data_IF_882638757394
#
_entry.id   IF_882638757394
#
_cell.length_a   1.000
_cell.length_b   1.000
_cell.length_c   1.000
_cell.angle_alpha   90.00
_cell.angle_beta   90.00
_cell.angle_gamma   90.00
#
_symmetry.space_group_name_H-M   'P 1'
#
loop_
_entity.id
_entity.type
_entity.pdbx_description
1 polymer ?
#
# COMPACT_ATOMS: atom_id res chain seq x y z
N UNK A 1 -5.64 42.82 -46.46
CA UNK A 1 -4.83 41.40 -46.60
C UNK A 1 -4.06 41.51 -45.49
N UNK A 2 -4.77 41.09 -44.46
CA UNK A 2 -3.87 40.64 -43.42
C UNK A 2 -3.82 39.08 -42.86
N UNK A 3 -2.73 39.04 -42.18
CA UNK A 3 -2.15 37.46 -42.03
C UNK A 3 -2.54 37.10 -40.90
N UNK A 4 -3.49 36.59 -40.37
CA UNK A 4 -3.90 35.86 -39.34
C UNK A 4 -2.26 35.55 -38.63
N UNK A 5 -2.08 36.12 -37.25
CA UNK A 5 -0.84 35.01 -36.49
C UNK A 5 -1.80 34.36 -35.76
N UNK A 6 -1.82 32.81 -35.54
CA UNK A 6 -2.69 31.95 -34.59
C UNK A 6 -1.33 31.68 -33.52
N UNK A 7 -0.37 32.35 -33.16
CA UNK A 7 0.73 31.38 -32.91
C UNK A 7 0.45 32.17 -31.11
N UNK A 8 -0.53 33.08 -30.93
CA UNK A 8 -0.62 33.27 -29.29
C UNK A 8 -1.47 32.33 -28.74
N UNK A 9 -1.97 31.71 -29.44
CA UNK A 9 -3.23 30.98 -28.48
C UNK A 9 -2.75 29.64 -27.95
N UNK A 10 -1.14 28.82 -28.14
CA UNK A 10 -1.33 27.69 -27.97
C UNK A 10 0.30 27.80 -26.89
N UNK A 11 -0.23 28.92 -25.54
CA UNK A 11 0.92 28.68 -24.36
C UNK A 11 -0.26 28.71 -23.11
N UNK A 12 -1.68 28.84 -23.35
CA UNK A 12 -2.22 29.08 -22.13
C UNK A 12 -2.77 26.98 -21.77
N UNK A 13 -2.66 26.29 -23.08
CA UNK A 13 -3.14 24.87 -22.89
C UNK A 13 -2.28 23.90 -21.93
N UNK A 14 -1.27 24.15 -22.00
CA UNK A 14 0.19 22.67 -20.98
C UNK A 14 -0.09 23.35 -19.78
N UNK A 15 -0.17 24.65 -18.82
CA UNK A 15 -0.68 24.38 -17.79
C UNK A 15 -1.76 24.13 -17.02
N UNK A 16 -2.36 23.16 -17.12
CA UNK A 16 -3.61 21.72 -15.97
C UNK A 16 -2.48 20.55 -15.82
N UNK A 17 -1.34 21.13 -14.95
CA UNK A 17 -0.65 19.77 -14.07
C UNK A 17 -1.99 19.53 -12.57
N UNK A 18 -3.13 18.70 -12.69
CA UNK A 18 -3.56 18.22 -11.83
C UNK A 18 -2.51 18.02 -10.62
N UNK A 19 -2.74 18.55 -9.66
CA UNK A 19 -1.98 18.24 -8.99
C UNK A 19 -2.92 17.16 -8.00
N UNK A 20 -1.97 15.82 -8.63
CA UNK A 20 -3.26 14.04 -8.18
C UNK A 20 -2.06 14.08 -7.06
N UNK A 21 -2.84 14.37 -6.02
CA UNK A 21 -2.37 13.30 -4.93
C UNK A 21 -2.42 11.97 -4.82
N UNK A 22 -0.76 11.75 -4.62
CA UNK A 22 -0.95 9.96 -5.19
C UNK A 22 -1.60 9.10 -4.26
N UNK A 23 -3.05 8.10 -4.80
CA UNK A 23 -3.82 7.02 -4.50
C UNK A 23 -2.56 6.23 -3.57
N UNK A 24 -2.74 5.94 -2.51
CA UNK A 24 -2.81 4.34 -1.40
C UNK A 24 -3.42 4.08 -1.81
N UNK A 25 -3.11 2.66 -2.41
CA UNK A 25 -3.49 1.11 -2.18
C UNK A 25 -2.96 0.26 -1.64
N UNK A 26 -3.33 -0.38 -0.47
CA UNK A 26 -2.81 -1.39 0.47
C UNK A 26 -3.62 -2.80 0.14
N UNK A 27 -2.55 -3.72 0.02
CA UNK A 27 -3.39 -5.00 -0.12
C UNK A 27 -2.69 -6.05 1.11
N UNK A 28 -3.86 -6.60 2.17
CA UNK A 28 -3.22 -7.29 2.99
C UNK A 28 -3.64 -8.91 2.69
N UNK A 29 -2.14 -9.38 2.36
CA UNK A 29 -2.32 -10.99 2.12
C UNK A 29 -2.24 -11.92 3.11
N UNK A 30 -3.18 -12.53 3.83
CA UNK A 30 -3.22 -13.45 5.16
C UNK A 30 -2.48 -14.47 5.00
N UNK A 31 -1.44 -14.72 5.88
CA UNK A 31 -0.78 -15.73 5.76
C UNK A 31 0.54 -15.90 4.87
N UNK A 32 0.91 -14.64 4.29
CA UNK A 32 2.08 -14.72 3.52
C UNK A 32 3.28 -14.63 3.74
N UNK A 33 4.09 -15.46 3.64
CA UNK A 33 4.82 -15.93 4.30
C UNK A 33 6.90 -15.30 3.24
N UNK A 34 7.52 -14.55 4.01
CA UNK A 34 8.20 -13.89 3.25
C UNK A 34 8.62 -14.63 1.97
N UNK A 35 9.24 -16.15 2.02
CA UNK A 35 9.89 -17.14 0.86
C UNK A 35 8.41 -17.11 0.13
N UNK A 36 7.49 -17.15 0.47
CA UNK A 36 6.58 -17.52 -0.90
C UNK A 36 6.94 -16.27 -2.11
N UNK A 37 7.43 -15.47 -1.90
CA UNK A 37 7.52 -14.54 -2.90
C UNK A 37 8.57 -15.02 -4.14
N UNK A 38 9.35 -15.70 -4.07
CA UNK A 38 10.03 -16.47 -4.79
C UNK A 38 9.42 -17.61 -5.51
N UNK A 39 8.01 -18.32 -4.94
CA UNK A 39 7.20 -18.91 -5.76
C UNK A 39 6.54 -18.25 -6.67
N UNK A 40 6.06 -17.12 -6.04
CA UNK A 40 5.53 -16.24 -6.92
C UNK A 40 5.41 -15.61 -8.14
N UNK A 41 7.22 -15.40 -8.18
CA UNK A 41 7.53 -14.96 -9.27
C UNK A 41 7.37 -15.08 -10.50
N UNK A 42 6.56 -15.98 -10.38
CA UNK A 42 6.01 -16.59 -11.88
C UNK A 42 4.91 -15.58 -12.26
N UNK A 43 4.23 -15.10 -11.33
CA UNK A 43 2.76 -14.42 -11.79
C UNK A 43 3.10 -12.97 -12.18
N UNK A 44 2.85 -12.95 -13.74
CA UNK A 44 3.48 -11.19 -14.26
C UNK A 44 3.12 -10.15 -13.04
N UNK A 45 1.72 -9.73 -12.26
CA UNK A 45 1.72 -9.12 -11.60
C UNK A 45 2.85 -8.45 -10.27
N UNK A 46 3.47 -9.74 -9.95
CA UNK A 46 4.00 -9.70 -8.93
C UNK A 46 5.32 -9.43 -9.61
N UNK A 47 6.27 -10.14 -10.30
CA UNK A 47 6.90 -9.74 -11.11
C UNK A 47 7.31 -8.43 -11.36
N UNK A 48 6.59 -7.70 -11.99
CA UNK A 48 6.15 -6.42 -12.28
C UNK A 48 6.42 -5.31 -11.28
N UNK A 49 6.25 -5.62 -9.82
CA UNK A 49 5.75 -4.66 -8.47
C UNK A 49 6.92 -5.50 -7.98
N UNK A 50 8.13 -6.52 -8.15
CA UNK A 50 9.33 -6.86 -7.40
C UNK A 50 10.62 -5.97 -8.64
N UNK A 51 10.50 -6.10 -9.90
CA UNK A 51 11.08 -5.80 -10.76
C UNK A 51 10.86 -3.83 -10.49
N UNK A 52 9.78 -3.23 -10.63
CA UNK A 52 9.71 -1.76 -10.45
C UNK A 52 9.71 -1.24 -9.32
N UNK A 53 9.02 -1.91 -7.96
CA UNK A 53 9.01 -1.39 -6.84
C UNK A 53 9.90 -1.79 -5.53
N UNK A 54 9.72 -1.65 -4.30
CA UNK A 54 10.77 -2.53 -3.12
C UNK A 54 10.07 -3.68 -2.74
N UNK A 55 11.10 -4.13 -2.28
CA UNK A 55 10.93 -5.73 -1.29
C UNK A 55 12.12 -5.42 -0.01
N UNK A 56 11.57 -6.06 0.87
CA UNK A 56 12.16 -6.24 2.36
C UNK A 56 12.11 -7.88 1.71
N UNK A 57 13.34 -8.25 2.90
CA UNK A 57 13.82 -9.85 2.85
C UNK A 57 12.92 -10.64 3.97
N UNK A 58 12.23 -10.04 4.87
CA UNK A 58 11.39 -10.30 5.76
C UNK A 58 10.59 -9.12 6.52
N UNK A 59 9.17 -9.21 6.91
CA UNK A 59 9.02 -8.29 8.07
C UNK A 59 8.79 -8.95 9.31
N UNK A 60 8.75 -8.46 10.68
CA UNK A 60 8.69 -9.23 12.26
C UNK A 60 6.95 -8.71 12.30
N UNK A 61 6.27 -10.01 12.40
CA UNK A 61 5.46 -9.82 12.53
C UNK A 61 5.04 -9.70 14.94
N UNK A 62 4.34 -8.87 15.18
CA UNK A 62 3.70 -8.96 16.49
C UNK A 62 3.26 -10.08 16.70
N UNK A 63 3.79 -10.55 17.98
CA UNK A 63 3.21 -11.80 18.81
C UNK A 63 2.01 -10.93 19.59
N UNK A 64 0.94 -11.92 20.08
CA UNK A 64 1.35 -13.34 19.18
C UNK A 64 0.67 -13.08 17.54
N UNK A 65 1.37 -14.18 16.66
CA UNK A 65 1.29 -13.39 15.07
C UNK A 65 0.19 -14.30 14.85
N UNK A 66 -0.73 -13.62 15.30
CA UNK A 66 -2.48 -13.68 14.44
C UNK A 66 -2.63 -12.66 13.74
N UNK A 67 -3.71 -12.40 12.84
CA UNK A 67 -3.79 -11.76 11.59
C UNK A 67 -5.01 -10.36 11.76
N UNK A 68 -5.59 -11.00 12.80
CA UNK A 68 -6.24 -9.39 13.63
C UNK A 68 -5.34 -8.26 14.26
N UNK A 69 -4.31 -9.12 15.59
CA UNK A 69 -3.39 -8.13 15.88
C UNK A 69 -2.40 -7.16 14.95
N UNK A 70 -1.76 -8.13 13.95
CA UNK A 70 -0.85 -7.28 13.59
C UNK A 70 -1.65 -6.38 12.29
N UNK A 71 -2.37 -7.05 11.41
CA UNK A 71 -3.35 -5.70 10.92
C UNK A 71 -3.94 -4.64 11.64
N UNK A 72 -3.80 -4.80 12.93
CA UNK A 72 -4.34 -3.68 13.61
C UNK A 72 -3.08 -2.33 14.12
N UNK A 73 -2.16 -3.82 14.36
CA UNK A 73 -0.73 -2.44 14.52
C UNK A 73 -0.17 -2.00 13.32
N UNK A 74 -0.17 -2.55 12.05
CA UNK A 74 0.14 -1.92 10.81
C UNK A 74 -0.54 -0.99 10.62
N UNK A 75 -1.93 -0.39 10.87
CA UNK A 75 -2.48 0.18 10.44
C UNK A 75 -2.79 1.32 11.63
N UNK A 76 -2.28 1.10 12.62
CA UNK A 76 -2.21 2.30 13.71
C UNK A 76 -0.72 2.75 14.00
N UNK A 77 -0.07 1.57 14.45
CA UNK A 77 1.47 1.84 14.29
C UNK A 77 1.48 1.46 15.93
N UNK A 78 0.38 1.15 16.78
CA UNK A 78 0.02 0.93 18.01
C UNK A 78 0.71 -0.85 18.55
N UNK A 79 1.64 -0.86 18.55
CA UNK A 79 1.92 -2.56 19.01
C UNK A 79 1.63 -3.08 20.50
N UNK A 80 1.43 -1.78 21.61
CA UNK A 80 1.09 -2.63 22.52
C UNK A 80 -0.58 -2.58 23.03
N UNK A 81 -1.66 -2.10 22.00
CA UNK A 81 -2.83 -3.04 21.78
C UNK A 81 -2.68 -4.37 21.17
N UNK A 82 -2.21 -4.77 20.05
CA UNK A 82 -2.09 -6.00 19.84
C UNK A 82 -1.54 -6.67 20.48
N UNK A 83 -0.61 -6.83 21.26
CA UNK A 83 -0.13 -7.40 22.61
C UNK A 83 -1.30 -7.75 23.45
N UNK A 84 -2.08 -6.83 23.84
CA UNK A 84 -3.26 -7.21 24.79
C UNK A 84 -4.62 -7.84 23.59
N UNK A 85 -4.41 -8.07 22.60
CA UNK A 85 -5.05 -8.70 21.85
C UNK A 85 -4.24 -10.41 21.94
N UNK A 86 -4.97 -10.92 22.47
CA UNK A 86 -4.41 -12.74 23.11
C UNK A 86 -4.98 -13.32 21.52
N UNK A 87 -6.43 -12.87 20.85
CA UNK A 87 -7.15 -13.55 20.33
C UNK A 87 -7.20 -13.00 18.64
N UNK A 88 -7.95 -13.94 17.79
CA UNK A 88 -8.16 -13.29 16.68
C UNK A 88 -9.87 -12.69 16.40
N UNK A 89 -10.29 -13.09 18.01
CA UNK A 89 -11.64 -13.06 18.27
C UNK A 89 -11.56 -11.30 18.07
N UNK A 90 -12.86 -10.57 17.70
CA UNK A 90 -13.24 -9.56 18.42
C UNK A 90 -14.51 -9.56 19.43
N UNK A 91 -13.90 -9.77 20.67
CA UNK A 91 -14.29 -9.97 21.64
C UNK A 91 -14.80 -8.08 21.88
N UNK A 92 -16.17 -7.97 21.22
CA UNK A 92 -16.64 -6.29 21.68
C UNK A 92 -16.38 -6.13 23.48
N UNK A 93 -15.81 -6.52 23.87
CA UNK A 93 -16.17 -6.29 25.11
C UNK A 93 -14.43 -5.15 25.41
N UNK A 94 -13.72 -4.95 24.36
CA UNK A 94 -12.29 -4.86 24.42
C UNK A 94 -12.11 -3.31 23.94
N UNK A 95 -13.27 -3.24 23.03
CA UNK A 95 -13.18 -1.42 22.51
C UNK A 95 -14.17 -0.70 23.46
N UNK A 96 -13.43 -0.25 25.01
CA UNK A 96 -13.94 0.72 25.61
C UNK A 96 -12.62 1.79 25.67
#
# INVERSE_FOLDING_TARGET
MAPCCPRLLLLLFTAQQSLQTPRLLLFLIDGFRHDYLDDVSQLPGFRQLLESGVKVDYMTPDFPTLSYPNYYSLMTGNIRFTRCLGTNNMDSEHVK
#
